data_IF_242994054901
#
_entry.id   IF_242994054901
#
_cell.length_a   1.000
_cell.length_b   1.000
_cell.length_c   1.000
_cell.angle_alpha   90.00
_cell.angle_beta   90.00
_cell.angle_gamma   90.00
#
_symmetry.space_group_name_H-M   'P 1'
#
loop_
_entity.id
_entity.type
_entity.pdbx_description
1 polymer ?
#
# COMPACT_ATOMS: atom_id res chain seq x y z
N UNK A 1 21.39 40.23 -5.28
CA UNK A 1 21.35 39.34 -3.74
C UNK A 1 20.23 38.03 -4.31
N UNK A 2 21.17 37.06 -5.24
CA UNK A 2 20.58 35.65 -5.02
C UNK A 2 19.00 35.05 -4.35
N UNK A 3 18.11 34.81 -5.60
CA UNK A 3 17.12 33.93 -5.78
C UNK A 3 18.06 32.91 -6.18
N UNK A 4 16.77 31.90 -5.52
CA UNK A 4 17.64 30.21 -6.20
C UNK A 4 18.01 29.55 -4.79
N UNK A 5 17.65 29.16 -3.94
CA UNK A 5 17.86 28.33 -2.77
C UNK A 5 15.80 27.49 -2.32
N UNK A 6 15.32 27.08 -3.02
CA UNK A 6 14.38 25.98 -2.61
C UNK A 6 14.92 24.67 -3.18
N UNK A 7 15.27 23.90 -1.70
CA UNK A 7 15.88 23.02 -1.91
C UNK A 7 14.66 22.04 -2.45
N UNK A 8 15.34 21.03 -3.51
CA UNK A 8 14.51 19.89 -4.31
C UNK A 8 13.97 19.03 -3.24
N UNK A 9 12.35 19.51 -3.72
CA UNK A 9 11.73 18.37 -2.72
C UNK A 9 11.85 17.05 -3.20
N UNK A 10 12.87 15.92 -2.60
CA UNK A 10 13.39 15.10 -2.78
C UNK A 10 12.66 13.66 -3.51
N UNK A 11 12.47 13.61 -4.69
CA UNK A 11 11.62 12.76 -5.20
C UNK A 11 11.49 11.46 -3.94
N UNK A 12 10.65 11.30 -3.29
CA UNK A 12 10.11 10.04 -3.07
C UNK A 12 10.47 8.92 -4.12
N UNK A 13 11.53 8.18 -3.59
CA UNK A 13 11.90 6.73 -4.81
C UNK A 13 10.82 5.65 -4.32
N UNK A 14 10.30 5.29 -5.57
CA UNK A 14 8.90 4.50 -5.25
C UNK A 14 9.60 2.98 -5.01
N UNK A 15 9.10 2.56 -4.23
CA UNK A 15 9.32 1.11 -3.62
C UNK A 15 8.98 0.01 -4.84
N UNK A 16 7.51 0.59 -5.28
CA UNK A 16 7.13 -0.43 -6.51
C UNK A 16 7.86 0.37 -7.65
N UNK A 17 8.30 0.50 -8.73
CA UNK A 17 8.93 0.64 -9.84
C UNK A 17 7.85 1.35 -10.93
N UNK A 18 6.34 0.40 -10.38
CA UNK A 18 5.40 0.85 -11.64
C UNK A 18 4.38 1.39 -10.76
N UNK A 19 4.53 1.72 -9.27
CA UNK A 19 3.69 2.38 -8.86
C UNK A 19 3.84 3.84 -8.44
N UNK A 20 3.08 4.76 -9.08
CA UNK A 20 3.32 6.14 -9.01
C UNK A 20 3.35 6.70 -7.55
N UNK A 21 2.34 6.12 -6.63
CA UNK A 21 2.64 6.55 -5.43
C UNK A 21 3.10 5.83 -3.90
N UNK A 22 3.59 6.21 -3.17
CA UNK A 22 4.33 5.48 -2.18
C UNK A 22 2.84 5.88 -0.70
N UNK A 23 3.39 4.76 -0.03
CA UNK A 23 3.99 3.37 -0.44
C UNK A 23 2.15 2.50 -0.64
N UNK A 24 2.33 1.73 -2.28
CA UNK A 24 1.46 0.74 -2.29
C UNK A 24 2.23 -0.70 -2.54
N UNK A 25 2.30 -1.57 -1.77
CA UNK A 25 3.28 -2.78 -2.39
C UNK A 25 1.60 -4.09 -2.39
N UNK A 26 2.41 -4.56 -3.44
CA UNK A 26 1.80 -5.72 -3.88
C UNK A 26 2.03 -7.30 -2.08
N UNK A 27 1.34 -7.66 -1.45
CA UNK A 27 1.73 -8.55 -0.95
C UNK A 27 1.09 -9.95 -1.26
N UNK A 28 1.41 -10.98 -0.99
CA UNK A 28 1.05 -12.04 -1.46
C UNK A 28 0.63 -12.97 0.04
N UNK A 29 -0.24 -13.77 0.40
CA UNK A 29 -0.57 -13.81 1.67
C UNK A 29 -0.80 -15.71 1.44
N UNK A 30 0.35 -16.51 2.49
CA UNK A 30 0.28 -17.99 2.42
C UNK A 30 -0.86 -18.00 3.50
N UNK A 31 -1.32 -19.57 3.67
CA UNK A 31 -2.43 -20.37 4.53
C UNK A 31 -1.39 -19.87 6.05
N UNK A 32 -0.42 -20.40 6.42
CA UNK A 32 0.35 -20.20 7.44
C UNK A 32 0.39 -19.26 7.74
N UNK A 33 1.04 -18.07 6.85
CA UNK A 33 0.47 -16.60 7.65
C UNK A 33 -0.37 -16.09 8.02
N UNK A 34 -1.72 -16.02 7.28
CA UNK A 34 -2.83 -15.83 7.39
C UNK A 34 -3.71 -16.58 8.87
N UNK A 35 -3.42 -17.60 9.03
CA UNK A 35 -4.08 -18.54 10.21
C UNK A 35 -3.34 -17.95 11.36
N UNK A 36 -1.92 -17.83 11.59
CA UNK A 36 -1.24 -17.16 12.08
C UNK A 36 -1.82 -15.78 12.45
N UNK A 37 -1.96 -15.24 11.50
CA UNK A 37 -2.71 -13.96 11.85
C UNK A 37 -4.05 -13.48 12.40
N UNK A 38 -5.02 -14.43 11.95
CA UNK A 38 -6.46 -15.01 12.26
C UNK A 38 -6.18 -15.36 13.89
N UNK A 39 -5.40 -15.87 14.58
CA UNK A 39 -5.30 -16.48 15.91
C UNK A 39 -4.70 -15.25 16.45
N UNK A 40 -3.84 -14.79 16.10
CA UNK A 40 -3.07 -13.80 16.72
C UNK A 40 -4.18 -12.46 17.34
N UNK A 41 -5.36 -12.23 16.26
CA UNK A 41 -5.81 -11.03 16.36
C UNK A 41 -7.00 -11.48 17.32
N UNK A 42 -7.62 -12.98 17.36
CA UNK A 42 -8.48 -13.20 17.97
C UNK A 42 -8.13 -13.39 19.16
N UNK A 43 -6.75 -13.60 19.89
CA UNK A 43 -6.28 -14.22 21.01
C UNK A 43 -5.92 -12.61 21.98
N UNK A 44 -5.22 -12.03 21.24
CA UNK A 44 -4.51 -10.63 21.72
C UNK A 44 -5.31 -9.39 21.42
N UNK A 45 -6.53 -9.54 20.96
CA UNK A 45 -7.28 -8.02 20.41
C UNK A 45 -6.74 -7.21 19.85
N UNK A 46 -5.29 -7.19 19.06
CA UNK A 46 -5.12 -6.68 18.38
C UNK A 46 -4.84 -7.08 16.64
N UNK A 47 -5.24 -5.74 16.25
CA UNK A 47 -5.33 -5.98 14.57
C UNK A 47 -4.25 -6.01 13.80
N UNK A 48 -4.10 -7.53 13.26
CA UNK A 48 -2.63 -8.00 12.39
C UNK A 48 -2.39 -6.65 11.28
N UNK A 49 -0.89 -7.36 11.27
CA UNK A 49 -0.17 -6.43 10.51
C UNK A 49 -0.11 -6.52 9.01
N UNK A 50 -1.18 -7.81 8.32
CA UNK A 50 -1.46 -7.65 7.00
C UNK A 50 -2.50 -7.10 6.99
N UNK A 51 -3.98 -6.63 7.77
CA UNK A 51 -4.92 -5.57 8.02
C UNK A 51 -4.43 -4.12 8.34
N UNK A 52 -3.36 -3.85 9.43
CA UNK A 52 -3.28 -2.47 9.30
C UNK A 52 -2.36 -2.33 7.65
N UNK A 53 -1.77 -3.26 7.64
CA UNK A 53 -1.42 -2.40 5.84
C UNK A 53 -2.19 -2.41 5.04
N UNK A 54 -3.62 -3.10 5.00
CA UNK A 54 -4.48 -2.80 4.11
C UNK A 54 -5.04 -2.27 4.20
N UNK A 55 -5.75 -1.89 5.89
CA UNK A 55 -6.72 -0.69 5.96
C UNK A 55 -5.99 0.72 5.69
N UNK A 56 -4.36 0.48 5.86
CA UNK A 56 -3.64 2.04 5.45
C UNK A 56 -3.79 2.16 3.85
N UNK A 57 -4.31 1.48 2.92
CA UNK A 57 -3.93 1.44 1.99
C UNK A 57 -2.26 1.40 1.14
N UNK A 58 -1.52 0.85 1.93
CA UNK A 58 -0.40 0.64 2.04
C UNK A 58 0.12 -0.50 1.38
N UNK A 59 -0.63 -1.71 1.12
CA UNK A 59 -0.44 -2.84 0.52
C UNK A 59 -1.67 -3.17 0.00
N UNK A 60 -1.90 -3.79 -1.33
CA UNK A 60 -2.82 -5.06 -1.52
C UNK A 60 -2.54 -6.51 -1.42
N UNK A 61 -3.52 -6.82 -0.48
CA UNK A 61 -3.15 -8.47 -0.80
C UNK A 61 -3.77 -9.29 -1.82
N UNK A 62 -3.19 -10.49 -2.12
CA UNK A 62 -3.48 -11.61 -2.70
C UNK A 62 -3.34 -12.59 -2.25
N UNK A 63 -4.11 -13.53 -2.36
CA UNK A 63 -3.79 -15.39 -2.16
C UNK A 63 -3.64 -15.87 -3.36
N UNK A 64 -3.80 -17.35 -3.59
CA UNK A 64 -3.95 -18.36 -4.28
C UNK A 64 -5.25 -18.59 -3.95
N UNK A 65 -6.72 -19.14 -4.75
CA UNK A 65 -7.23 -19.84 -4.60
C UNK A 65 -7.37 -20.58 -3.23
N UNK A 66 -5.98 -21.95 -3.46
CA UNK A 66 -6.19 -22.93 -2.56
C UNK A 66 -5.95 -22.53 -0.91
N UNK A 67 -5.78 -21.60 -1.27
CA UNK A 67 -5.35 -20.45 0.39
C UNK A 67 -6.36 -20.15 1.20
N UNK A 68 -7.41 -19.89 0.37
CA UNK A 68 -9.00 -19.84 0.51
C UNK A 68 -9.65 -21.32 1.51
N UNK A 69 -9.68 -22.24 0.77
CA UNK A 69 -9.50 -23.73 0.67
C UNK A 69 -8.95 -24.42 1.95
N UNK A 70 -7.96 -24.09 2.11
CA UNK A 70 -6.69 -24.38 3.34
C UNK A 70 -6.94 -23.42 4.59
N UNK A 71 -7.34 -22.41 4.69
CA UNK A 71 -7.73 -21.20 5.41
C UNK A 71 -8.88 -22.32 6.39
N UNK A 72 -10.22 -22.65 5.39
CA UNK A 72 -10.84 -23.47 5.76
C UNK A 72 -10.93 -24.80 6.47
N UNK A 73 -9.93 -25.75 6.03
CA UNK A 73 -9.89 -27.06 6.07
C UNK A 73 -9.29 -27.07 7.71
N UNK A 74 -7.90 -25.85 7.91
CA UNK A 74 -6.95 -25.59 9.00
C UNK A 74 -7.77 -24.75 10.43
N UNK A 75 -8.58 -24.30 9.93
CA UNK A 75 -9.41 -22.89 10.79
C UNK A 75 -9.80 -24.24 11.96
N UNK A 76 -10.69 -25.46 12.22
CA UNK A 76 -11.08 -26.48 13.23
C UNK A 76 -9.48 -26.87 13.53
N UNK A 77 -8.78 -27.39 12.97
CA UNK A 77 -7.72 -27.88 13.94
C UNK A 77 -7.20 -26.81 14.51
N UNK A 78 -6.87 -26.05 14.04
CA UNK A 78 -6.53 -24.33 15.18
C UNK A 78 -7.27 -24.19 16.32
N UNK A 79 -8.68 -24.47 16.24
CA UNK A 79 -9.87 -24.38 17.16
C UNK A 79 -9.77 -25.20 18.66
N UNK A 80 -9.09 -26.73 17.90
CA UNK A 80 -8.69 -27.32 18.74
C UNK A 80 -7.62 -27.51 19.36
N UNK A 81 -6.70 -26.85 19.28
CA UNK A 81 -5.09 -26.43 19.49
C UNK A 81 -5.07 -25.04 20.56
N UNK A 82 -5.78 -24.14 19.97
CA UNK A 82 -6.07 -22.98 20.35
C UNK A 82 -7.28 -22.64 21.63
N UNK A 83 -7.17 -21.94 22.31
CA UNK A 83 -8.05 -20.70 23.02
C UNK A 83 -9.14 -19.95 22.53
N UNK A 84 -9.18 -20.14 21.05
CA UNK A 84 -10.43 -19.09 20.04
C UNK A 84 -11.27 -20.82 19.56
N UNK A 85 -12.63 -19.83 20.17
CA UNK A 85 -13.45 -21.47 19.30
C UNK A 85 -13.88 -20.92 18.02
N UNK A 86 -14.21 -22.22 17.55
CA UNK A 86 -13.77 -22.36 16.01
C UNK A 86 -14.73 -21.28 15.31
N UNK A 87 -15.84 -20.96 15.75
CA UNK A 87 -16.93 -19.76 15.61
C UNK A 87 -16.62 -18.65 15.35
N UNK A 88 -15.62 -18.10 16.36
CA UNK A 88 -14.74 -16.70 16.95
C UNK A 88 -14.08 -16.87 15.47
N UNK A 89 -13.28 -17.82 15.33
CA UNK A 89 -11.81 -17.89 14.47
C UNK A 89 -12.63 -17.44 13.25
N UNK A 90 -13.50 -18.39 12.50
CA UNK A 90 -14.26 -18.46 11.58
C UNK A 90 -15.26 -17.32 11.38
N UNK A 91 -15.39 -16.80 12.12
CA UNK A 91 -16.48 -15.03 11.80
C UNK A 91 -15.50 -14.32 12.10
N UNK A 92 -14.43 -14.13 12.88
CA UNK A 92 -13.26 -12.98 12.24
C UNK A 92 -12.73 -12.91 11.09
N UNK A 93 -12.31 -14.00 10.40
CA UNK A 93 -11.59 -14.76 9.26
C UNK A 93 -12.71 -14.09 7.70
N UNK A 94 -13.64 -14.23 8.23
CA UNK A 94 -14.98 -14.07 7.26
C UNK A 94 -15.41 -12.51 7.08
N UNK A 95 -14.92 -12.07 8.66
CA UNK A 95 -15.45 -10.89 8.31
C UNK A 95 -14.35 -9.12 7.95
N UNK A 96 -13.40 -9.82 8.82
CA UNK A 96 -12.02 -8.81 8.16
C UNK A 96 -10.82 -9.49 7.65
N UNK A 97 -10.75 -10.65 7.29
CA UNK A 97 -9.93 -10.63 6.38
C UNK A 97 -10.08 -11.47 4.62
N UNK A 98 -11.30 -12.28 4.66
CA UNK A 98 -12.32 -12.03 3.25
C UNK A 98 -12.25 -10.43 2.41
N UNK A 99 -12.61 -9.22 3.15
CA UNK A 99 -12.85 -8.06 2.27
C UNK A 99 -11.33 -7.27 2.17
N UNK A 100 -10.38 -8.17 2.63
CA UNK A 100 -8.98 -7.43 2.94
C UNK A 100 -7.92 -8.13 1.81
N UNK A 101 -8.55 -9.16 1.65
CA UNK A 101 -7.67 -10.03 -0.06
C UNK A 101 -8.54 -10.59 -1.09
N UNK A 102 -8.15 -10.26 -2.09
CA UNK A 102 -8.41 -10.71 -3.60
C UNK A 102 -7.49 -12.33 -3.72
N UNK A 103 -8.66 -12.97 -4.05
CA UNK A 103 -7.82 -14.37 -4.00
C UNK A 103 -8.20 -14.60 -5.89
N UNK A 104 -6.50 -15.21 -6.13
CA UNK A 104 -6.67 -15.46 -7.12
C UNK A 104 -6.53 -17.04 -8.07
N UNK A 105 -7.86 -17.09 -8.93
CA UNK A 105 -7.52 -18.55 -9.39
C UNK A 105 -6.38 -18.32 -10.39
N UNK A 106 -5.35 -19.02 -9.76
CA UNK A 106 -4.19 -19.44 -11.11
C UNK A 106 -4.11 -20.93 -11.74
N UNK A 107 -4.01 -20.56 -13.53
CA UNK A 107 -4.42 -21.43 -14.60
C UNK A 107 -2.71 -22.08 -14.66
N UNK A 108 -2.36 -23.04 -14.99
CA UNK A 108 -1.08 -23.73 -15.72
C UNK A 108 -0.32 -21.95 -16.38
N UNK A 109 0.71 -21.88 -15.30
CA UNK A 109 1.30 -20.60 -16.13
C UNK A 109 2.65 -20.63 -17.33
N UNK A 110 2.71 -19.82 -18.10
CA UNK A 110 3.42 -20.22 -19.32
C UNK A 110 4.84 -20.88 -19.25
N UNK A 111 5.16 -22.10 -19.28
CA UNK A 111 5.60 -22.78 -18.88
C UNK A 111 6.51 -23.11 -17.45
N UNK A 112 7.53 -24.06 -17.46
CA UNK A 112 8.31 -24.21 -16.94
C UNK A 112 8.91 -22.85 -15.64
N UNK A 113 8.98 -22.45 -14.73
CA UNK A 113 9.98 -21.43 -13.83
C UNK A 113 10.90 -22.70 -12.76
N UNK A 114 11.79 -22.33 -12.91
CA UNK A 114 13.22 -23.44 -12.36
C UNK A 114 12.94 -22.80 -11.00
N UNK A 115 12.42 -21.81 -10.25
CA UNK A 115 12.63 -21.27 -9.51
C UNK A 115 11.20 -21.84 -8.66
N UNK A 116 10.04 -21.93 -9.46
CA UNK A 116 8.60 -22.38 -8.73
C UNK A 116 9.29 -24.37 -8.77
N UNK A 117 9.86 -24.51 -9.86
CA UNK A 117 10.00 -26.01 -9.77
C UNK A 117 10.76 -26.40 -8.58
N UNK A 118 11.61 -25.34 -7.77
CA UNK A 118 12.18 -25.54 -6.92
C UNK A 118 11.80 -25.71 -5.17
N UNK A 119 10.04 -25.20 -5.58
CA UNK A 119 9.14 -25.60 -4.67
C UNK A 119 9.10 -26.87 -4.67
N UNK A 120 9.34 -27.55 -2.90
CA UNK A 120 9.21 -28.94 -2.65
C UNK A 120 7.91 -29.51 -2.34
N UNK A 121 7.18 -28.36 -1.80
CA UNK A 121 5.57 -29.22 -1.08
C UNK A 121 4.92 -28.47 -2.70
N UNK A 122 3.92 -28.96 -3.09
CA UNK A 122 3.18 -29.10 -4.12
C UNK A 122 1.86 -28.27 -3.95
N UNK A 123 1.62 -27.89 -2.80
CA UNK A 123 0.48 -27.05 -2.17
C UNK A 123 0.86 -25.77 -2.38
N UNK A 124 2.22 -25.36 -2.32
CA UNK A 124 2.43 -23.93 -2.04
C UNK A 124 2.95 -23.78 -3.78
N UNK A 125 3.01 -23.88 -4.36
CA UNK A 125 3.54 -24.42 -6.03
C UNK A 125 2.42 -22.78 -6.72
N UNK A 126 1.11 -22.74 -6.32
CA UNK A 126 0.50 -22.33 -7.15
C UNK A 126 0.47 -20.43 -6.08
N UNK A 127 0.63 -20.63 -4.75
CA UNK A 127 1.74 -19.72 -4.26
C UNK A 127 2.77 -18.83 -4.74
N UNK A 128 3.62 -19.89 -5.85
CA UNK A 128 5.04 -19.24 -6.07
C UNK A 128 4.55 -19.02 -7.66
N UNK A 129 3.76 -19.33 -8.47
CA UNK A 129 3.32 -18.97 -9.35
C UNK A 129 2.67 -17.84 -9.51
N UNK A 130 2.24 -17.41 -8.60
CA UNK A 130 0.88 -16.18 -8.35
C UNK A 130 2.12 -14.87 -7.81
N UNK A 131 3.29 -15.38 -7.28
CA UNK A 131 4.64 -14.55 -7.17
C UNK A 131 5.01 -13.83 -8.06
N UNK A 132 5.38 -14.71 -8.76
CA UNK A 132 6.31 -14.57 -10.39
C UNK A 132 5.08 -13.95 -11.20
N UNK A 133 3.87 -13.82 -11.29
CA UNK A 133 2.95 -13.57 -12.20
C UNK A 133 3.13 -11.93 -11.72
N UNK A 134 2.98 -11.37 -10.76
CA UNK A 134 2.51 -9.88 -10.15
C UNK A 134 4.08 -9.20 -9.61
N UNK A 135 4.99 -10.27 -9.96
CA UNK A 135 6.23 -9.52 -8.93
C UNK A 135 6.66 -8.01 -9.93
N UNK A 136 7.33 -7.09 -8.95
CA UNK A 136 7.68 -7.19 -8.12
C UNK A 136 6.51 -7.42 -6.90
N UNK A 137 6.94 -8.12 -5.59
CA UNK A 137 5.89 -8.37 -4.83
C UNK A 137 6.87 -8.70 -2.90
N UNK A 138 5.91 -8.85 -1.91
CA UNK A 138 6.31 -9.42 -0.95
C UNK A 138 5.21 -10.66 -0.86
N UNK A 139 5.76 -11.62 -0.58
CA UNK A 139 5.53 -12.83 -0.10
C UNK A 139 5.66 -13.26 1.28
N UNK A 140 4.38 -12.88 2.32
CA UNK A 140 4.17 -13.32 3.21
C UNK A 140 3.46 -14.75 3.81
N UNK A 141 5.21 -15.19 3.96
CA UNK A 141 4.68 -16.82 4.34
C UNK A 141 5.87 -17.16 5.33
N UNK A 142 6.26 -18.41 6.39
CA UNK A 142 6.78 -18.37 7.30
C UNK A 142 7.57 -20.11 6.79
N UNK A 143 6.88 -20.81 5.63
CA UNK A 143 7.31 -22.03 5.21
C UNK A 143 8.51 -21.83 4.08
N UNK A 144 9.47 -22.81 4.97
CA UNK A 144 10.52 -23.48 4.30
C UNK A 144 10.89 -23.53 2.75
N UNK A 145 9.23 -23.86 2.22
CA UNK A 145 9.14 -24.80 1.07
C UNK A 145 8.87 -23.14 0.25
N UNK A 146 8.66 -22.09 0.99
CA UNK A 146 8.88 -20.60 0.06
C UNK A 146 9.74 -19.92 -0.05
N UNK A 147 10.36 -20.15 1.33
CA UNK A 147 11.73 -19.65 1.80
C UNK A 147 12.98 -19.90 0.85
N UNK A 148 12.90 -21.26 0.91
CA UNK A 148 13.99 -21.66 -0.07
C UNK A 148 14.13 -21.61 -1.17
N UNK A 149 13.56 -21.52 -1.83
CA UNK A 149 13.55 -20.75 -3.08
C UNK A 149 13.86 -19.45 -3.53
N UNK A 150 13.35 -18.65 -2.32
CA UNK A 150 13.57 -17.24 -2.57
C UNK A 150 11.93 -16.58 -2.83
N UNK A 151 11.35 -17.03 -2.68
CA UNK A 151 10.24 -16.24 -2.92
C UNK A 151 9.72 -15.53 -1.81
N UNK A 152 9.66 -16.44 -0.10
CA UNK A 152 9.48 -15.46 1.13
C UNK A 152 11.08 -15.03 1.51
N UNK A 153 10.65 -14.06 2.15
CA UNK A 153 11.77 -13.63 3.04
C UNK A 153 12.34 -14.48 4.32
N UNK A 154 13.48 -14.70 4.85
CA UNK A 154 13.61 -14.71 6.09
C UNK A 154 12.74 -14.60 7.72
N UNK A 155 12.69 -13.38 7.42
CA UNK A 155 11.85 -12.39 8.68
C UNK A 155 10.92 -11.57 8.29
N UNK A 156 9.70 -11.81 7.14
CA UNK A 156 8.84 -11.00 6.86
C UNK A 156 7.85 -10.14 7.59
N UNK A 157 7.74 -10.64 8.80
CA UNK A 157 7.23 -9.48 9.88
C UNK A 157 8.43 -8.59 10.03
N UNK A 158 9.35 -8.10 10.10
CA UNK A 158 10.24 -7.05 10.17
C UNK A 158 10.14 -6.27 8.69
N UNK A 159 9.81 -7.15 7.65
CA UNK A 159 9.45 -6.24 6.60
C UNK A 159 8.04 -5.53 6.54
N UNK A 160 6.95 -6.31 7.19
CA UNK A 160 5.87 -5.88 7.48
C UNK A 160 5.68 -4.57 8.66
N UNK A 161 6.06 -4.68 9.86
CA UNK A 161 6.56 -3.62 10.50
C UNK A 161 7.44 -1.98 9.78
N UNK A 162 8.12 -2.93 8.90
CA UNK A 162 9.02 -1.49 7.90
C UNK A 162 8.03 -0.98 7.48
N UNK A 163 6.94 -1.78 6.43
CA UNK A 163 5.51 -0.95 5.92
C UNK A 163 4.99 -0.27 6.49
N UNK A 164 4.40 -0.49 7.93
CA UNK A 164 3.69 0.34 8.79
C UNK A 164 4.95 1.63 9.52
N UNK A 165 5.51 1.09 9.94
CA UNK A 165 6.46 2.16 10.48
C UNK A 165 6.54 3.51 9.37
N UNK A 166 6.46 3.16 7.93
CA UNK A 166 6.58 3.87 6.66
C UNK A 166 5.03 4.75 7.01
N UNK A 167 4.00 3.91 6.63
CA UNK A 167 2.71 4.35 6.75
C UNK A 167 2.07 5.53 7.95
N UNK A 168 2.62 4.93 9.57
CA UNK A 168 2.54 5.78 10.07
C UNK A 168 2.84 7.09 9.95
N UNK A 169 4.43 6.78 10.31
CA UNK A 169 5.13 8.34 9.41
C UNK A 169 4.59 9.45 8.75
N UNK A 170 4.16 8.53 7.53
CA UNK A 170 3.19 9.50 6.54
C UNK A 170 1.95 10.51 7.06
N UNK A 171 1.43 9.07 7.70
CA UNK A 171 0.24 9.98 8.83
C UNK A 171 0.42 10.77 9.74
N UNK A 172 1.26 10.72 10.80
CA UNK A 172 1.74 11.73 11.37
C UNK A 172 2.49 13.03 10.82
N UNK A 173 3.01 12.96 9.34
CA UNK A 173 3.55 13.74 8.72
C UNK A 173 2.28 14.56 8.70
N UNK A 174 1.05 14.22 7.76
CA UNK A 174 -0.29 14.77 7.76
C UNK A 174 -0.78 15.54 9.10
N UNK A 175 -0.64 14.95 10.00
CA UNK A 175 -0.78 15.27 11.08
C UNK A 175 -0.48 16.47 11.73
N UNK A 176 0.76 16.52 12.00
CA UNK A 176 2.34 17.78 12.30
C UNK A 176 2.39 18.63 11.34
N UNK A 177 1.64 18.64 10.14
CA UNK A 177 2.09 19.38 9.36
C UNK A 177 0.51 20.45 9.50
N UNK A 178 -0.66 19.65 9.91
CA UNK A 178 -1.87 20.08 9.69
C UNK A 178 -2.08 20.77 11.18
N UNK A 179 -1.16 20.05 12.40
CA UNK A 179 -1.46 21.00 13.20
C UNK A 179 -0.40 22.33 13.43
N UNK A 180 0.72 22.10 12.70
CA UNK A 180 1.59 23.48 12.48
C UNK A 180 0.77 24.95 12.12
N UNK A 181 0.17 23.99 10.80
CA UNK A 181 -0.89 25.25 10.16
C UNK A 181 -2.20 25.94 10.50
N UNK A 182 -2.26 25.65 11.89
CA UNK A 182 -3.76 25.76 12.38
C UNK A 182 -3.86 27.06 12.96
N UNK A 183 -2.80 28.11 13.02
CA UNK A 183 -2.29 29.66 12.92
C UNK A 183 -2.87 30.19 11.64
N UNK A 184 -2.33 29.43 10.59
CA UNK A 184 -2.67 29.73 9.68
C UNK A 184 -4.06 29.40 8.43
N UNK A 185 -4.80 28.22 9.06
CA UNK A 185 -5.76 27.72 8.65
C UNK A 185 -6.85 27.94 9.48
N UNK A 186 -6.75 28.74 10.65
CA UNK A 186 -7.53 29.20 11.79
C UNK A 186 -7.96 30.89 11.00
N UNK A 187 -6.45 31.56 10.79
CA UNK A 187 -7.06 32.86 10.08
C UNK A 187 -7.80 32.78 8.92
N UNK A 188 -7.66 32.07 7.57
CA UNK A 188 -8.45 31.89 6.58
C UNK A 188 -9.75 31.52 6.62
N UNK A 189 -10.12 30.76 7.92
CA UNK A 189 -11.67 29.71 8.31
C UNK A 189 -12.40 31.39 8.59
N UNK A 190 -11.48 32.51 9.93
CA UNK A 190 -12.27 33.52 10.46
C UNK A 190 -12.22 34.49 9.57
N UNK A 191 -11.57 34.68 7.84
CA UNK A 191 -11.43 35.29 6.97
C UNK A 191 -13.00 35.12 5.93
N UNK A 192 -12.78 34.11 6.06
CA UNK A 192 -14.44 33.34 5.25
C UNK A 192 -15.33 33.61 5.81
N UNK A 193 -15.42 33.32 7.01
CA UNK A 193 -16.79 33.47 8.20
C UNK A 193 -17.15 34.83 8.40
N UNK A 194 -16.13 36.06 8.30
CA UNK A 194 -16.54 37.35 8.80
C UNK A 194 -17.09 37.90 7.00
N UNK A 195 -16.19 37.16 6.05
CA UNK A 195 -16.88 37.68 4.73
C UNK A 195 -17.83 37.40 4.22
N UNK A 196 -18.38 36.13 4.84
CA UNK A 196 -20.07 35.92 4.55
C UNK A 196 -21.15 36.39 5.44
N UNK A 197 -20.52 37.05 6.82
CA UNK A 197 -21.76 37.59 7.74
C UNK A 197 -21.52 38.86 7.77
N UNK A 198 -20.80 39.78 6.90
CA UNK A 198 -20.33 40.98 6.81
C UNK A 198 -20.41 41.39 4.86
N UNK A 199 -20.45 40.49 4.34
CA UNK A 199 -20.53 40.97 2.26
C UNK A 199 -19.38 41.63 2.14
N UNK A 200 -18.20 41.73 3.06
CA UNK A 200 -16.64 41.83 2.64
C UNK A 200 -16.37 41.24 2.07
N UNK A 201 -15.74 41.43 0.72
CA UNK A 201 -15.07 40.24 -0.43
C UNK A 201 -13.70 39.85 0.68
N UNK A 202 -13.72 38.31 0.93
CA UNK A 202 -12.62 37.51 1.42
C UNK A 202 -11.31 38.14 1.37
N UNK A 203 -11.13 38.50 0.01
CA UNK A 203 -9.50 39.68 -0.09
C UNK A 203 -9.03 40.85 0.63
N UNK A 204 -10.33 41.39 0.95
CA UNK A 204 -10.10 42.79 1.82
C UNK A 204 -10.23 42.78 2.83
N UNK A 205 -10.70 40.97 3.83
CA UNK A 205 -10.53 41.10 5.05
C UNK A 205 -8.94 40.62 4.94
N UNK A 206 -8.55 39.83 3.86
CA UNK A 206 -6.88 38.85 3.98
C UNK A 206 -6.17 40.60 3.81
N UNK A 207 -6.28 41.57 3.32
CA UNK A 207 -5.54 42.35 2.77
C UNK A 207 -5.45 43.54 4.78
N UNK A 208 -6.45 43.09 4.99
CA UNK A 208 -6.56 43.99 6.33
C UNK A 208 -5.39 43.44 7.36
N UNK A 209 -6.17 42.15 7.49
CA UNK A 209 -5.43 40.99 8.77
C UNK A 209 -3.69 40.96 7.90
N UNK A 210 -3.11 40.71 6.68
CA UNK A 210 -2.17 40.97 6.64
C UNK A 210 -1.30 42.33 6.72
N UNK A 211 -1.93 43.22 6.12
CA UNK A 211 -1.44 44.19 6.41
C UNK A 211 -1.08 44.77 8.39
N UNK A 212 -2.36 44.76 8.79
CA UNK A 212 -2.23 44.85 10.55
C UNK A 212 -0.93 43.83 11.02
N UNK A 213 -1.04 42.67 10.50
CA UNK A 213 -0.25 41.81 10.79
C UNK A 213 1.15 42.45 10.71
N UNK A 214 1.48 43.14 9.89
CA UNK A 214 2.62 44.00 9.46
C UNK A 214 2.88 45.10 10.05
N UNK A 215 1.88 46.30 10.53
CA UNK A 215 1.81 47.13 10.83
C UNK A 215 2.19 46.72 12.75
N UNK A 216 1.53 45.53 13.13
CA UNK A 216 2.35 45.19 14.08
C UNK A 216 3.32 44.22 15.17
N UNK A 217 4.27 43.86 13.54
CA UNK A 217 5.39 43.53 13.50
C UNK A 217 6.96 44.63 13.64
N UNK A 218 5.98 46.06 13.29
CA UNK A 218 6.86 47.10 13.31
C UNK A 218 7.71 47.74 14.68
N UNK A 219 6.77 47.09 15.62
CA UNK A 219 7.68 46.85 17.12
C UNK A 219 8.69 46.09 17.61
N UNK A 220 9.92 46.42 17.60
CA UNK A 220 11.38 45.51 17.45
C UNK A 220 11.32 44.44 18.48
N UNK A 221 10.58 44.70 19.98
CA UNK A 221 10.25 43.89 21.09
C UNK A 221 9.44 42.51 20.44
N UNK A 222 8.31 42.46 19.44
CA UNK A 222 7.31 41.44 18.98
C UNK A 222 7.92 41.13 17.73
N UNK A 223 8.83 41.56 17.01
CA UNK A 223 9.71 41.54 16.08
C UNK A 223 10.16 39.88 16.01
N UNK A 224 11.26 40.11 17.35
CA UNK A 224 12.08 39.20 18.30
C UNK A 224 11.43 38.11 18.45
N UNK A 225 10.31 38.10 19.19
CA UNK A 225 9.59 37.10 20.01
C UNK A 225 8.61 36.38 19.03
N UNK A 226 8.28 36.87 17.72
CA UNK A 226 7.75 36.17 16.73
C UNK A 226 8.68 35.75 16.09
N UNK A 227 9.67 36.10 16.01
CA UNK A 227 11.18 35.19 15.22
C UNK A 227 11.60 33.84 16.08
N UNK A 228 11.68 34.33 17.63
CA UNK A 228 11.95 33.37 17.96
C UNK A 228 11.18 32.35 18.63
N UNK A 229 9.60 32.77 18.11
CA UNK A 229 8.75 31.73 18.11
C UNK A 229 8.77 30.43 17.07
N UNK A 230 8.94 31.31 15.22
CA UNK A 230 8.98 30.98 14.37
C UNK A 230 10.27 30.23 14.00
N UNK A 231 11.27 30.65 14.61
CA UNK A 231 12.53 29.89 14.32
C UNK A 231 12.54 27.96 15.31
N UNK A 232 11.87 28.59 16.79
CA UNK A 232 11.50 27.27 17.38
C UNK A 232 10.62 26.12 16.74
N UNK A 233 9.53 26.71 16.05
CA UNK A 233 8.68 25.83 15.49
C UNK A 233 9.21 25.60 14.13
N UNK A 234 9.77 25.85 13.25
CA UNK A 234 10.84 25.47 12.22
C UNK A 234 11.76 24.47 12.56
N UNK A 235 12.62 24.71 13.81
CA UNK A 235 13.31 23.60 14.66
C UNK A 235 12.86 22.13 14.62
N UNK A 236 11.67 22.35 15.47
CA UNK A 236 10.80 21.08 15.90
C UNK A 236 9.73 20.31 15.11
N UNK A 237 9.51 21.32 13.98
CA UNK A 237 9.20 20.71 12.45
C UNK A 237 10.56 19.96 11.83
N UNK A 238 11.72 20.54 11.24
CA UNK A 238 12.98 20.29 11.14
C UNK A 238 13.14 18.96 11.82
N UNK A 239 13.48 18.65 13.03
CA UNK A 239 13.78 17.53 13.48
C UNK A 239 12.86 16.36 13.47
N UNK A 240 11.36 16.80 13.57
CA UNK A 240 10.45 15.78 13.38
C UNK A 240 10.73 15.34 11.72
N UNK A 241 10.60 16.10 10.69
CA UNK A 241 11.15 15.85 9.36
C UNK A 241 11.85 14.82 9.24
N UNK A 242 13.08 15.34 9.44
CA UNK A 242 14.37 14.33 9.83
C UNK A 242 14.26 13.03 10.12
N UNK A 243 13.62 12.92 11.29
CA UNK A 243 13.13 11.79 11.94
C UNK A 243 12.48 10.81 11.81
N UNK A 244 11.28 11.39 10.60
CA UNK A 244 10.21 11.02 9.52
C UNK A 244 11.13 10.36 8.22
N UNK A 245 11.70 10.99 8.03
CA UNK A 245 12.67 10.88 6.62
C UNK A 245 13.82 9.51 6.84
N UNK A 246 14.49 9.80 8.06
CA UNK A 246 15.24 8.18 8.02
C UNK A 246 14.30 7.32 8.57
N UNK A 247 13.54 7.75 8.95
CA UNK A 247 12.61 6.16 9.81
C UNK A 247 11.81 5.36 7.87
N UNK A 248 11.49 6.54 6.84
CA UNK A 248 11.18 6.73 5.83
C UNK A 248 11.82 5.60 5.00
N UNK A 249 13.28 6.05 5.06
CA UNK A 249 15.20 5.51 4.24
C UNK A 249 14.72 4.33 4.61
N UNK A 250 14.88 4.39 6.42
CA UNK A 250 15.43 3.00 6.51
C UNK A 250 13.97 1.71 6.19
N UNK A 251 12.69 2.35 6.04
CA UNK A 251 11.65 1.16 5.76
C UNK A 251 11.96 0.95 4.73
N UNK A 252 12.46 1.69 3.93
CA UNK A 252 12.54 1.68 2.28
C UNK A 252 13.13 0.23 2.19
N UNK A 253 14.76 0.90 2.53
CA UNK A 253 15.86 -0.06 2.36
C UNK A 253 15.37 -1.71 2.83
N UNK A 254 14.97 -2.04 4.05
CA UNK A 254 14.64 -3.05 4.03
C UNK A 254 13.52 -3.82 3.35
N UNK A 255 12.67 -2.77 2.90
CA UNK A 255 11.82 -3.73 2.26
C UNK A 255 12.39 -4.34 0.87
N UNK A 256 13.07 -3.26 0.67
CA UNK A 256 14.48 -3.31 -1.14
C UNK A 256 14.85 -5.27 -0.78
N UNK A 257 15.10 -5.45 0.45
CA UNK A 257 15.91 -7.11 0.75
C UNK A 257 15.10 -7.83 0.82
N UNK A 258 13.24 -7.29 0.86
CA UNK A 258 12.72 -8.46 0.84
C UNK A 258 11.65 -8.36 -0.52
N UNK A 259 11.76 -7.69 -1.37
CA UNK A 259 10.73 -7.70 -2.28
C UNK A 259 11.45 -8.68 -3.38
N UNK A 260 10.45 -9.72 -3.94
CA UNK A 260 10.61 -10.40 -4.99
C UNK A 260 11.00 -9.30 -6.20
N UNK A 261 12.18 -9.64 -7.06
CA UNK A 261 12.26 -8.94 -8.09
C UNK A 261 11.21 -8.97 -9.10
N UNK A 262 11.05 -7.81 -9.98
CA UNK A 262 10.58 -7.89 -10.99
C UNK A 262 11.28 -8.62 -12.07
N UNK A 263 9.98 -9.31 -13.23
CA UNK A 263 10.78 -10.19 -14.11
C UNK A 263 11.78 -9.45 -14.71
N UNK A 264 12.65 -9.22 -15.84
CA UNK A 264 13.97 -8.54 -16.38
C UNK A 264 12.68 -8.49 -17.38
N UNK A 265 12.03 -9.38 -18.31
CA UNK A 265 11.33 -9.44 -19.48
C UNK A 265 9.95 -9.85 -19.22
N UNK A 266 9.05 -8.52 -18.84
CA UNK A 266 7.64 -9.56 -18.30
C UNK A 266 6.92 -9.85 -19.70
N UNK A 267 6.18 -10.99 -19.31
CA UNK A 267 5.11 -11.27 -20.85
C UNK A 267 4.14 -10.40 -20.39
N UNK A 268 3.03 -10.53 -21.90
CA UNK A 268 2.06 -9.59 -21.80
C UNK A 268 0.83 -10.61 -20.43
N UNK A 269 1.02 -11.38 -20.65
CA UNK A 269 0.22 -11.51 -19.05
C UNK A 269 0.52 -10.64 -17.96
N UNK A 270 1.93 -11.30 -17.97
CA UNK A 270 2.38 -10.54 -16.76
C UNK A 270 2.68 -9.33 -16.32
N UNK A 271 2.78 -8.34 -17.49
CA UNK A 271 2.08 -6.87 -17.66
C UNK A 271 1.03 -6.48 -17.28
N UNK A 272 -0.12 -7.37 -17.78
CA UNK A 272 -1.44 -7.05 -17.14
C UNK A 272 -1.45 -7.57 -16.13
N UNK A 273 -0.87 -8.63 -15.45
CA UNK A 273 -1.40 -9.01 -13.80
C UNK A 273 -0.57 -7.58 -12.80
N UNK A 274 0.74 -7.30 -13.04
CA UNK A 274 1.28 -6.50 -13.40
C UNK A 274 1.21 -5.04 -12.82
N UNK A 275 0.07 -4.52 -13.72
CA UNK A 275 -0.48 -3.21 -14.03
C UNK A 275 -1.74 -3.63 -12.86
N UNK A 276 -2.35 -4.64 -13.10
CA UNK A 276 -3.89 -5.03 -12.51
C UNK A 276 -3.74 -4.87 -10.94
N UNK A 277 -2.57 -6.00 -10.46
CA UNK A 277 -2.13 -5.82 -9.21
C UNK A 277 -2.02 -4.64 -8.34
N UNK A 278 -1.73 -3.45 -9.05
CA UNK A 278 -2.18 -1.88 -8.16
C UNK A 278 -2.90 -1.13 -8.47
N UNK A 279 -3.88 -1.68 -9.16
CA UNK A 279 -5.12 -1.07 -8.83
C UNK A 279 -5.97 -1.00 -8.01
N UNK A 280 -6.51 -0.31 -7.50
CA UNK A 280 -7.66 -0.21 -6.18
C UNK A 280 -8.92 -0.63 -7.46
N UNK A 281 -9.13 -0.21 -7.87
CA UNK A 281 -10.32 0.14 -8.89
C UNK A 281 -10.38 -0.93 -10.22
N UNK A 282 -11.38 -1.51 -10.42
CA UNK A 282 -11.31 -2.30 -12.09
C UNK A 282 -11.56 -1.62 -12.95
N UNK A 283 -10.44 -1.89 -13.71
CA UNK A 283 -9.88 -1.38 -15.33
C UNK A 283 -10.89 -1.79 -16.38
N UNK A 284 -10.96 -1.01 -17.72
CA UNK A 284 -11.35 -1.63 -18.68
C UNK A 284 -10.08 -1.80 -19.53
N UNK A 285 -9.87 -2.95 -20.41
CA UNK A 285 -9.02 -2.66 -21.38
C UNK A 285 -8.42 -1.93 -22.03
N UNK A 286 -8.68 -0.90 -22.56
CA UNK A 286 -7.91 0.31 -22.60
C UNK A 286 -6.83 0.79 -21.89
N UNK A 287 -7.53 1.45 -20.76
CA UNK A 287 -6.79 1.43 -20.07
C UNK A 287 -5.57 0.41 -19.40
N UNK A 288 -5.92 -0.73 -19.10
CA UNK A 288 -4.70 -1.44 -18.55
C UNK A 288 -3.87 -1.20 -19.75
N UNK A 289 -4.41 -1.73 -21.14
CA UNK A 289 -3.30 -0.82 -22.53
C UNK A 289 -2.63 0.13 -22.30
N UNK A 290 -3.24 1.22 -21.93
CA UNK A 290 -2.47 2.83 -21.86
C UNK A 290 -1.43 2.49 -20.56
N UNK A 291 -2.34 1.41 -19.60
CA UNK A 291 -0.80 1.70 -18.22
C UNK A 291 0.39 0.80 -18.37
N UNK A 292 0.04 -0.43 -19.16
CA UNK A 292 1.19 -1.31 -20.04
C UNK A 292 2.44 -0.43 -20.57
N UNK A 293 2.01 0.67 -21.50
CA UNK A 293 2.56 1.81 -22.14
C UNK A 293 3.54 2.67 -20.96
N UNK A 294 2.37 3.23 -20.24
CA UNK A 294 3.38 3.53 -19.10
C UNK A 294 4.56 3.12 -18.23
N UNK A 295 4.35 1.81 -18.08
CA UNK A 295 4.65 1.40 -17.05
C UNK A 295 6.46 0.80 -17.62
N UNK A 296 6.02 0.24 -19.41
CA UNK A 296 7.10 -1.00 -19.93
C UNK A 296 7.55 -0.02 -20.97
N UNK A 297 8.26 0.86 -20.95
CA UNK A 297 8.50 1.72 -22.49
C UNK A 297 9.60 1.09 -22.98
N UNK A 298 10.84 -0.15 -22.48
CA UNK A 298 11.36 -0.50 -22.86
C UNK A 298 10.90 -1.78 -23.66
N UNK A 299 9.87 -2.03 -23.31
CA UNK A 299 8.97 -3.22 -24.19
C UNK A 299 8.44 -3.26 -25.52
N UNK A 300 8.37 -4.04 -26.36
CA UNK A 300 7.70 -4.07 -27.41
C UNK A 300 6.28 -3.11 -27.27
N UNK A 301 5.83 -2.89 -28.09
CA UNK A 301 4.57 -2.21 -28.51
C UNK A 301 3.13 -3.45 -28.26
N UNK A 302 2.53 -3.48 -27.21
CA UNK A 302 1.29 -4.50 -26.91
C UNK A 302 0.54 -4.00 -27.43
N UNK A 303 -0.16 -4.82 -28.68
CA UNK A 303 -1.43 -4.41 -29.13
C UNK A 303 -2.92 -4.61 -28.01
N UNK A 304 -3.41 -4.03 -28.15
CA UNK A 304 -4.86 -3.79 -27.42
C UNK A 304 -5.81 -5.15 -27.53
N UNK A 305 -5.54 -5.71 -28.82
CA UNK A 305 -6.31 -7.08 -28.75
C UNK A 305 -5.71 -8.34 -28.25
N UNK A 306 -4.38 -8.20 -28.33
CA UNK A 306 -3.39 -9.13 -27.19
C UNK A 306 -4.69 -8.76 -25.76
N UNK A 307 -4.41 -7.70 -24.96
CA UNK A 307 -4.49 -7.46 -24.19
C UNK A 307 -5.94 -8.12 -23.77
N UNK A 308 -6.71 -7.55 -24.61
CA UNK A 308 -7.98 -8.28 -24.07
C UNK A 308 -8.49 -9.61 -24.60
N UNK A 309 -7.24 -10.39 -25.50
CA UNK A 309 -6.90 -11.89 -25.34
C UNK A 309 -6.44 -12.95 -24.02
N UNK A 310 -5.79 -11.68 -23.31
CA UNK A 310 -5.02 -12.19 -22.21
C UNK A 310 -6.06 -12.22 -21.03
N UNK A 311 -6.59 -11.11 -21.11
CA UNK A 311 -7.94 -11.16 -19.87
C UNK A 311 -8.85 -11.73 -20.17
N UNK A 312 -9.13 -12.24 -21.25
CA UNK A 312 -10.09 -13.13 -21.36
C UNK A 312 -9.95 -14.65 -21.29
N UNK A 313 -8.32 -15.04 -21.56
CA UNK A 313 -7.96 -16.62 -21.52
C UNK A 313 -7.73 -16.45 -19.84
N UNK A 314 -7.42 -15.98 -19.12
CA UNK A 314 -6.44 -15.68 -17.82
C UNK A 314 -7.68 -16.07 -17.23
N UNK A 315 -7.51 -17.46 -15.66
CA UNK A 315 -8.54 -17.50 -14.92
C UNK A 315 -8.07 -16.65 -14.18
N UNK A 316 -7.12 -16.05 -13.86
CA UNK A 316 -6.49 -15.11 -12.95
C UNK A 316 -7.43 -13.68 -12.90
N UNK A 317 -7.52 -12.90 -13.77
CA UNK A 317 -8.45 -11.52 -14.72
C UNK A 317 -9.80 -12.14 -14.35
N UNK A 318 -10.79 -11.41 -13.30
CA UNK A 318 -11.90 -11.51 -13.53
C UNK A 318 -12.45 -9.90 -13.66
N UNK A 319 -13.79 -10.32 -14.39
CA UNK A 319 -14.63 -8.80 -15.28
C UNK A 319 -15.77 -9.08 -13.75
N UNK A 320 -15.73 -7.96 -12.93
CA UNK A 320 -16.53 -7.89 -11.86
C UNK A 320 -17.86 -7.06 -12.22
N UNK A 321 -17.31 -5.73 -13.27
CA UNK A 321 -18.14 -5.31 -14.12
C UNK A 321 -18.07 -5.47 -15.84
N UNK A 322 -19.29 -4.30 -15.95
CA UNK A 322 -19.38 -4.51 -17.53
C UNK A 322 -18.09 -4.01 -18.28
N UNK A 323 -17.32 -4.78 -18.98
CA UNK A 323 -15.93 -4.70 -19.72
C UNK A 323 -14.98 -4.23 -18.01
N UNK A 324 -15.16 -4.27 -17.19
CA UNK A 324 -14.12 -3.89 -16.19
C UNK A 324 -13.28 -5.03 -15.42
N UNK A 325 -12.32 -5.06 -15.63
CA UNK A 325 -11.42 -6.23 -15.01
C UNK A 325 -10.66 -5.79 -14.16
N UNK A 326 -10.28 -6.90 -12.90
CA UNK A 326 -9.19 -6.96 -11.82
C UNK A 326 -8.70 -8.09 -11.70
N UNK A 327 -7.68 -8.12 -11.68
CA UNK A 327 -6.54 -8.85 -10.29
C UNK A 327 -7.53 -10.04 -9.56
N UNK A 328 -8.14 -11.62 -9.76
CA UNK A 328 -8.51 -12.23 -8.73
C UNK A 328 -9.81 -11.74 -8.27
N UNK A 329 -10.88 -12.10 -7.26
CA UNK A 329 -11.68 -11.91 -7.01
C UNK A 329 -12.02 -11.55 -5.09
N UNK A 330 -13.13 -10.73 -5.09
CA UNK A 330 -12.99 -10.88 -3.91
C UNK A 330 -14.10 -12.03 -3.80
N UNK A 331 -14.34 -12.96 -2.11
CA UNK A 331 -14.82 -13.85 -1.88
C UNK A 331 -15.70 -13.60 -0.89
N UNK A 332 -17.41 -14.03 -0.61
CA UNK A 332 -18.19 -13.85 0.10
C UNK A 332 -17.91 -15.02 1.00
N UNK A 333 -18.37 -15.08 2.23
CA UNK A 333 -18.53 -15.80 3.40
C UNK A 333 -19.46 -17.46 2.91
N UNK A 334 -18.66 -18.19 3.34
CA UNK A 334 -19.04 -20.06 2.71
C UNK A 334 -20.46 -20.14 3.58
N UNK A 335 -21.63 -20.27 2.73
CA UNK A 335 -22.73 -20.55 3.29
C UNK A 335 -22.10 -22.14 5.02
N UNK A 336 -23.02 -21.89 5.81
CA UNK A 336 -22.93 -23.06 6.76
C UNK A 336 -23.31 -23.89 6.60
#
# INVERSE_FOLDING_TARGET
MTEDQRAPIARRTSLDPYSPSAPHLVGIVDTNALLSSIENDCRKGFRSRLLRMSDAGTATLYAADHVLDETYEHLPRMAERGLVPLATLRAHFEAEYLPALRFVTMSDVDGPDEQVLAITDTDDVPTGWLAKLIAPCVVFSDDKHLKKPGFAPKDWQRAAKSVLDIADGVRDQAVTVNAAALPARGAVGLVKLLGRQTGISPWAIGAVVLGGGALLLKKSNRRKAAASFAVKALEVVGTKLEAAMARERRGVEKLREVILAAPSRPTIRQQVAIVLARQAEPLLAAEVHELIYAHFPDEPAVDLQAVRTVLEEGTEFVRVQRYRWQLGREVAPRSS
#
